data_IF_800649897354
#
_entry.id   IF_800649897354
#
_cell.length_a   1.000
_cell.length_b   1.000
_cell.length_c   1.000
_cell.angle_alpha   90.00
_cell.angle_beta   90.00
_cell.angle_gamma   90.00
#
_symmetry.space_group_name_H-M   'P 1'
#
loop_
_entity.id
_entity.type
_entity.pdbx_description
1 polymer ?
#
# COMPACT_ATOMS: atom_id res chain seq x y z
N UNK A 1 20.42 -15.61 -0.72
CA UNK A 1 20.41 -13.28 -0.78
C UNK A 1 19.15 -13.52 -0.04
N UNK A 2 18.01 -14.01 0.18
CA UNK A 2 17.04 -13.27 1.14
C UNK A 2 17.38 -13.11 2.31
N UNK A 3 17.87 -14.73 3.29
CA UNK A 3 18.75 -14.66 4.28
C UNK A 3 19.82 -13.65 4.62
N UNK A 4 20.83 -13.28 3.20
CA UNK A 4 21.70 -12.46 3.87
C UNK A 4 21.01 -11.15 4.20
N UNK A 5 20.24 -10.91 3.50
CA UNK A 5 18.80 -9.52 3.47
C UNK A 5 18.37 -9.41 4.83
N UNK A 6 17.93 -10.54 5.65
CA UNK A 6 17.68 -10.53 6.35
C UNK A 6 18.33 -9.99 7.66
N UNK A 7 19.61 -11.17 7.45
CA UNK A 7 20.54 -11.26 8.46
C UNK A 7 20.84 -9.49 8.24
N UNK A 8 21.45 -8.87 7.58
CA UNK A 8 21.81 -7.38 7.21
C UNK A 8 21.05 -6.41 7.89
N UNK A 9 19.65 -6.48 8.02
CA UNK A 9 18.10 -5.72 7.98
C UNK A 9 18.58 -5.76 9.76
N UNK A 10 18.33 -6.97 10.40
CA UNK A 10 18.53 -7.13 11.86
C UNK A 10 20.00 -6.78 12.39
N UNK A 11 21.08 -6.38 11.55
CA UNK A 11 21.97 -5.57 12.34
C UNK A 11 22.19 -4.20 12.23
N UNK A 12 20.78 -3.55 11.97
CA UNK A 12 20.49 -2.12 12.11
C UNK A 12 19.27 -1.79 13.05
N UNK A 13 19.21 -0.58 13.34
CA UNK A 13 18.45 0.01 13.98
C UNK A 13 16.49 -0.19 13.26
N UNK A 14 15.94 -1.09 14.06
CA UNK A 14 15.04 -1.10 13.15
C UNK A 14 13.75 0.34 12.67
N UNK A 15 13.73 1.28 13.31
CA UNK A 15 13.78 2.40 12.65
C UNK A 15 13.99 2.97 11.41
N UNK A 16 15.38 2.40 11.05
CA UNK A 16 16.03 2.99 10.36
C UNK A 16 15.85 1.75 9.04
N UNK A 17 15.73 0.27 9.69
CA UNK A 17 15.10 -0.77 8.83
C UNK A 17 14.17 -0.36 8.13
N UNK A 18 13.17 0.40 8.94
CA UNK A 18 11.68 0.77 7.99
C UNK A 18 11.50 1.64 7.30
N UNK A 19 12.67 2.66 7.26
CA UNK A 19 13.12 3.96 6.63
C UNK A 19 13.46 3.32 5.43
N UNK A 20 14.50 2.22 5.63
CA UNK A 20 15.05 2.12 4.10
C UNK A 20 14.14 0.77 3.37
N UNK A 21 13.42 -0.28 3.78
CA UNK A 21 12.56 -1.11 3.39
C UNK A 21 11.50 0.10 2.49
N UNK A 22 10.80 0.84 3.31
CA UNK A 22 9.77 2.16 2.82
C UNK A 22 10.61 3.17 1.48
N UNK A 23 11.93 3.56 1.96
CA UNK A 23 12.19 3.70 0.47
C UNK A 23 12.40 3.31 -0.48
N UNK A 24 13.18 1.79 -0.59
CA UNK A 24 12.60 0.82 -1.64
C UNK A 24 10.81 0.76 -2.17
N UNK A 25 10.23 0.89 -1.26
CA UNK A 25 8.91 1.00 -1.97
C UNK A 25 8.51 1.99 -2.60
N UNK A 26 8.63 3.17 -2.14
CA UNK A 26 8.67 4.69 -2.89
C UNK A 26 9.93 4.49 -4.38
N UNK A 27 11.40 4.13 -4.29
CA UNK A 27 11.53 3.67 -5.35
C UNK A 27 10.96 3.26 -6.36
N UNK A 28 10.26 1.97 -6.47
CA UNK A 28 9.74 1.22 -7.09
C UNK A 28 8.32 2.18 -7.75
N UNK A 29 7.90 2.30 -6.76
CA UNK A 29 6.52 3.53 -7.67
C UNK A 29 7.76 4.65 -8.49
N UNK A 30 8.87 4.98 -8.11
CA UNK A 30 9.21 5.87 -9.04
C UNK A 30 9.93 5.76 -10.16
N UNK A 31 10.05 4.18 -10.05
CA UNK A 31 10.73 3.41 -11.46
C UNK A 31 9.16 2.95 -12.33
N UNK A 32 8.21 3.07 -11.66
CA UNK A 32 7.54 2.70 -12.49
C UNK A 32 6.70 4.01 -12.97
N UNK A 33 6.76 5.03 -12.19
CA UNK A 33 6.40 6.13 -12.97
C UNK A 33 7.37 6.46 -14.21
N UNK A 34 8.65 6.50 -14.28
CA UNK A 34 9.79 6.52 -14.90
C UNK A 34 9.40 6.16 -16.74
N UNK A 35 8.19 5.17 -16.61
CA UNK A 35 7.87 4.74 -18.41
C UNK A 35 7.32 5.90 -19.06
N UNK A 36 7.03 6.96 -18.19
CA UNK A 36 6.75 8.18 -18.92
C UNK A 36 7.41 8.59 -19.95
N UNK A 37 9.10 8.44 -19.75
CA UNK A 37 10.22 8.92 -20.65
C UNK A 37 9.69 7.81 -21.86
N UNK A 38 9.81 6.86 -21.73
CA UNK A 38 10.10 5.35 -23.29
C UNK A 38 9.13 5.54 -23.51
N UNK A 39 7.25 6.02 -22.89
CA UNK A 39 6.02 5.25 -23.61
C UNK A 39 5.33 6.90 -23.37
N UNK A 40 4.87 6.91 -24.07
CA UNK A 40 3.55 8.19 -24.39
C UNK A 40 1.79 8.00 -23.93
N UNK A 41 1.97 6.70 -24.20
CA UNK A 41 0.76 5.75 -23.97
C UNK A 41 0.73 4.41 -23.93
N UNK A 42 0.10 3.77 -23.29
CA UNK A 42 -0.14 2.53 -22.74
C UNK A 42 -1.27 1.41 -23.16
N UNK A 43 -1.06 0.49 -23.41
CA UNK A 43 -2.25 -0.80 -23.40
C UNK A 43 -3.03 -0.76 -22.06
N UNK A 44 -4.37 0.14 -22.37
CA UNK A 44 -5.30 -0.02 -21.83
C UNK A 44 -5.23 -1.48 -20.91
N UNK A 45 -5.68 -2.46 -21.62
CA UNK A 45 -5.92 -4.13 -21.32
C UNK A 45 -4.55 -4.62 -19.92
N UNK A 46 -3.51 -4.02 -20.62
CA UNK A 46 -2.09 -4.32 -19.80
C UNK A 46 -2.33 -3.65 -18.34
N UNK A 47 -2.99 -2.26 -18.52
CA UNK A 47 -2.88 -1.28 -17.09
C UNK A 47 -4.00 -1.96 -16.51
N UNK A 48 -5.10 -2.53 -16.49
CA UNK A 48 -6.12 -2.88 -16.27
C UNK A 48 -5.93 -4.55 -15.64
N UNK A 49 -4.79 -5.22 -16.57
CA UNK A 49 -4.23 -6.35 -15.55
C UNK A 49 -3.31 -5.92 -14.57
N UNK A 50 -2.38 -4.70 -14.59
CA UNK A 50 -1.51 -4.42 -13.76
C UNK A 50 -2.59 -4.17 -12.32
N UNK A 51 -3.32 -3.39 -12.43
CA UNK A 51 -4.39 -2.75 -11.51
C UNK A 51 -5.08 -3.80 -10.90
N UNK A 52 -5.50 -4.56 -10.97
CA UNK A 52 -5.97 -5.68 -10.71
C UNK A 52 -5.25 -6.57 -10.25
N UNK A 53 -3.73 -6.72 -10.68
CA UNK A 53 -2.82 -7.25 -10.08
C UNK A 53 -2.46 -6.60 -8.53
N UNK A 54 -2.17 -5.52 -8.58
CA UNK A 54 -1.99 -4.79 -7.58
C UNK A 54 -2.89 -4.82 -6.39
N UNK A 55 -4.27 -4.39 -6.30
CA UNK A 55 -5.51 -5.17 -5.73
C UNK A 55 -5.18 -6.88 -5.28
N UNK A 56 -4.80 -7.39 -5.72
CA UNK A 56 -4.79 -8.93 -5.64
C UNK A 56 -3.79 -9.00 -4.40
N UNK A 57 -2.29 -8.38 -5.07
CA UNK A 57 -1.14 -8.19 -3.61
C UNK A 57 -1.50 -7.93 -2.31
N UNK A 58 -2.37 -6.15 -2.50
CA UNK A 58 -2.77 -5.74 -1.40
C UNK A 58 -3.56 -6.48 -0.33
N UNK A 59 -4.78 -7.40 -1.25
CA UNK A 59 -5.57 -8.13 -0.06
C UNK A 59 -4.89 -9.61 0.33
N UNK A 60 -4.33 -9.76 -0.23
CA UNK A 60 -3.14 -10.86 0.56
C UNK A 60 -2.55 -10.76 1.69
N UNK A 61 -1.38 -9.46 1.16
CA UNK A 61 -1.03 -8.70 2.74
C UNK A 61 -1.41 -8.45 3.96
N UNK A 62 -3.48 -7.74 3.29
CA UNK A 62 -3.89 -7.53 4.49
C UNK A 62 -4.37 -8.96 5.18
N UNK A 63 -4.40 -10.23 4.79
CA UNK A 63 -4.48 -10.85 5.39
C UNK A 63 -3.45 -11.53 5.69
N UNK A 64 -2.20 -12.11 5.18
CA UNK A 64 -1.56 -13.16 5.39
C UNK A 64 -0.05 -11.80 6.29
N UNK A 65 0.05 -10.90 5.89
CA UNK A 65 1.30 -10.00 6.70
C UNK A 65 0.57 -8.98 7.65
N UNK A 66 -0.87 -8.56 7.60
CA UNK A 66 -1.01 -7.99 8.82
C UNK A 66 -2.65 -8.53 9.81
N UNK A 67 -3.51 -9.13 9.41
CA UNK A 67 -4.38 -9.17 10.35
C UNK A 67 -4.42 -11.06 10.91
N UNK A 68 -3.68 -11.84 10.09
CA UNK A 68 -3.03 -12.94 10.92
C UNK A 68 -2.20 -12.81 11.91
N UNK A 69 -1.13 -12.00 12.05
CA UNK A 69 -0.60 -11.43 13.11
C UNK A 69 -1.03 -10.97 13.77
N UNK A 70 -2.07 -9.73 13.77
CA UNK A 70 -2.34 -8.84 15.04
C UNK A 70 -3.74 -9.80 15.38
N UNK A 71 -4.00 -11.20 14.87
CA UNK A 71 -5.01 -11.72 15.60
C UNK A 71 -4.57 -12.73 16.88
N UNK A 72 -2.83 -12.91 16.23
CA UNK A 72 -1.69 -13.82 16.59
C UNK A 72 -1.54 -13.29 17.74
N UNK A 73 -1.05 -12.35 18.14
CA UNK A 73 -0.57 -11.15 19.05
C UNK A 73 -1.26 -10.91 20.04
N UNK A 74 -2.70 -11.00 19.63
CA UNK A 74 -4.24 -10.52 20.83
C UNK A 74 -4.47 -11.31 22.03
N UNK A 75 -4.78 -11.02 22.87
CA UNK A 75 -4.45 -12.07 24.00
C UNK A 75 -6.30 -12.34 24.07
N UNK A 76 -6.18 -13.24 25.01
CA UNK A 76 -7.41 -13.65 25.25
C UNK A 76 -7.97 -15.11 24.58
N UNK A 77 -9.44 -15.33 24.51
CA UNK A 77 -9.22 -16.53 24.40
C UNK A 77 -11.25 -16.25 23.38
N UNK A 78 -11.54 -16.86 22.26
CA UNK A 78 -12.48 -17.18 21.25
C UNK A 78 -12.80 -15.08 21.30
N UNK A 79 -13.70 -14.50 21.41
CA UNK A 79 -14.49 -13.73 20.79
C UNK A 79 -13.25 -12.50 21.72
N UNK A 80 -12.68 -12.54 22.53
CA UNK A 80 -11.59 -11.58 22.87
C UNK A 80 -10.09 -11.03 22.25
N UNK A 81 -9.93 -12.56 21.10
CA UNK A 81 -8.55 -12.86 20.93
C UNK A 81 -8.98 -11.85 19.83
N UNK A 82 -10.31 -11.20 19.46
CA UNK A 82 -10.79 -11.35 18.00
C UNK A 82 -10.93 -9.73 17.94
N UNK A 83 -11.03 -9.11 18.84
CA UNK A 83 -11.66 -7.39 19.22
C UNK A 83 -10.37 -6.39 18.32
N UNK A 84 -9.20 -6.82 19.20
CA UNK A 84 -7.92 -5.82 18.68
C UNK A 84 -8.27 -6.04 17.20
N UNK A 85 -8.22 -7.10 16.33
CA UNK A 85 -8.04 -7.27 15.12
C UNK A 85 -9.78 -6.39 14.29
N UNK A 86 -10.50 -6.76 14.94
CA UNK A 86 -11.94 -6.56 14.26
C UNK A 86 -12.00 -4.97 14.86
N UNK A 87 -11.85 -4.57 15.43
CA UNK A 87 -11.72 -2.95 16.27
C UNK A 87 -10.74 -2.17 15.09
N UNK A 88 -9.52 -2.97 15.39
CA UNK A 88 -8.43 -1.81 14.00
C UNK A 88 -9.03 -1.86 12.86
N UNK A 89 -9.16 -3.09 12.27
CA UNK A 89 -9.81 -3.02 11.27
C UNK A 89 -10.63 -1.91 10.54
N UNK A 90 -12.00 -1.81 11.27
CA UNK A 90 -12.93 -1.05 11.24
C UNK A 90 -12.51 0.44 11.50
N UNK A 91 -11.94 0.82 12.37
CA UNK A 91 -10.80 1.82 12.62
C UNK A 91 -10.75 2.38 11.11
N UNK A 92 -9.57 1.25 11.07
CA UNK A 92 -8.57 2.03 9.46
C UNK A 92 -9.55 2.35 7.83
N UNK A 93 -10.37 0.98 7.75
CA UNK A 93 -11.14 1.30 7.07
C UNK A 93 -12.17 3.08 7.25
N UNK A 94 -12.79 3.44 8.33
CA UNK A 94 -13.37 4.12 8.70
C UNK A 94 -12.67 5.65 8.77
N UNK A 95 -11.40 5.40 8.75
CA UNK A 95 -10.06 6.89 9.21
C UNK A 95 -10.25 7.11 7.16
N UNK A 96 -10.15 6.09 6.77
CA UNK A 96 -10.19 6.63 5.03
C UNK A 96 -11.16 6.89 4.62
N UNK A 97 -12.42 6.50 4.94
CA UNK A 97 -13.31 6.78 4.25
C UNK A 97 -13.90 8.15 4.85
N UNK A 98 -13.39 8.60 6.17
CA UNK A 98 -13.72 10.21 6.70
C UNK A 98 -12.94 11.23 5.79
N UNK A 99 -11.54 10.57 5.66
CA UNK A 99 -10.49 10.87 4.31
C UNK A 99 -11.12 11.57 3.10
N UNK A 100 -11.91 10.52 2.80
CA UNK A 100 -12.53 10.14 1.22
C UNK A 100 -13.75 11.55 0.75
N UNK A 101 -14.39 11.26 2.49
CA UNK A 101 -15.35 12.54 2.29
C UNK A 101 -15.22 14.10 2.64
N UNK A 102 -14.04 14.15 3.51
CA UNK A 102 -13.71 15.75 3.35
C UNK A 102 -12.80 15.80 2.86
N UNK A 103 -11.33 14.89 2.23
CA UNK A 103 -10.65 15.71 1.58
C UNK A 103 -11.09 16.09 0.10
N UNK A 104 -10.80 17.13 -0.76
CA UNK A 104 -11.18 16.78 -2.34
C UNK A 104 -10.44 15.86 -2.72
N UNK A 105 -11.17 14.91 -3.96
CA UNK A 105 -10.06 14.45 -4.26
C UNK A 105 -10.70 13.80 -5.88
N UNK A 106 -9.88 12.89 -6.73
CA UNK A 106 -10.41 12.56 -8.08
C UNK A 106 -10.67 11.27 -8.33
N UNK A 107 -10.97 10.70 -8.33
CA UNK A 107 -11.05 9.25 -8.88
C UNK A 107 -10.01 8.85 -10.01
N UNK A 108 -9.28 7.98 -10.35
CA UNK A 108 -8.08 7.20 -11.20
C UNK A 108 -8.95 7.39 -12.68
N UNK A 109 -10.53 7.05 -13.25
CA UNK A 109 -11.29 7.60 -13.91
C UNK A 109 -10.98 8.58 -14.56
N UNK A 110 -10.61 10.25 -13.76
CA UNK A 110 -11.01 11.37 -14.27
C UNK A 110 -12.27 11.92 -14.53
N UNK A 111 -13.34 11.43 -13.82
CA UNK A 111 -14.76 11.63 -14.02
C UNK A 111 -15.69 12.19 -12.95
N UNK A 112 -15.00 11.93 -11.82
CA UNK A 112 -16.11 11.55 -10.82
C UNK A 112 -14.94 12.44 -9.65
N UNK A 113 -15.52 13.36 -8.66
CA UNK A 113 -14.82 13.99 -7.90
C UNK A 113 -15.25 13.80 -6.46
N UNK A 114 -15.02 13.39 -5.74
CA UNK A 114 -15.62 13.42 -3.87
C UNK A 114 -14.88 14.09 -3.02
N UNK A 115 -15.77 14.30 -1.75
CA UNK A 115 -15.28 15.17 -0.82
C UNK A 115 -15.62 16.69 -0.85
N UNK A 116 -14.98 17.50 -0.83
CA UNK A 116 -15.49 19.60 -0.33
C UNK A 116 -15.27 19.70 -1.80
N UNK A 117 -16.37 20.34 -2.33
CA UNK A 117 -16.08 21.35 -3.83
C UNK A 117 -14.85 21.88 -3.60
N UNK A 118 -13.76 22.07 -4.59
CA UNK A 118 -12.60 22.62 -4.53
C UNK A 118 -12.39 23.04 -5.45
N UNK A 119 -11.36 24.28 -5.87
CA UNK A 119 -10.65 24.99 -7.24
C UNK A 119 -9.79 24.39 -7.58
N UNK A 120 -9.18 23.18 -6.79
CA UNK A 120 -8.05 22.55 -7.09
C UNK A 120 -8.10 21.90 -8.61
N UNK A 121 -7.31 21.95 -9.37
CA UNK A 121 -6.76 21.03 -10.68
C UNK A 121 -7.03 19.88 -10.23
N UNK A 122 -7.32 19.03 -11.13
CA UNK A 122 -8.13 17.65 -11.56
C UNK A 122 -6.41 16.89 -10.93
N UNK A 123 -5.29 17.23 -11.92
CA UNK A 123 -4.17 16.67 -11.42
C UNK A 123 -3.84 16.59 -10.13
N UNK A 124 -4.27 17.75 -9.14
CA UNK A 124 -3.98 17.82 -7.81
C UNK A 124 -4.47 16.60 -7.03
N UNK A 125 -5.65 16.42 -7.44
CA UNK A 125 -7.05 15.73 -6.99
C UNK A 125 -6.37 14.25 -7.11
N UNK A 126 -6.45 14.15 -8.39
CA UNK A 126 -5.80 12.82 -8.73
C UNK A 126 -4.35 12.70 -7.78
N UNK A 127 -3.45 13.16 -7.36
CA UNK A 127 -2.23 12.94 -6.85
C UNK A 127 -2.54 12.71 -5.20
N UNK A 128 -3.42 13.69 -5.26
CA UNK A 128 -4.50 13.99 -3.39
C UNK A 128 -4.52 12.14 -3.24
N UNK A 129 -5.77 11.35 -3.89
CA UNK A 129 -6.29 10.24 -3.61
C UNK A 129 -5.19 9.55 -3.65
N UNK A 130 -4.10 9.80 -4.74
CA UNK A 130 -3.15 8.05 -4.56
C UNK A 130 -2.01 8.18 -3.79
N UNK A 131 -1.74 9.25 -3.05
CA UNK A 131 -0.86 9.59 -1.48
C UNK A 131 -1.68 9.29 -0.77
N UNK A 132 -2.99 9.19 -0.44
CA UNK A 132 -3.68 9.41 0.87
C UNK A 132 -3.91 7.30 0.68
N UNK A 133 -3.69 6.86 -0.12
CA UNK A 133 -3.69 5.48 -0.80
C UNK A 133 -2.78 4.97 -0.05
N UNK A 134 -1.33 5.11 -0.10
CA UNK A 134 0.35 5.05 -0.25
C UNK A 134 0.61 5.15 1.75
N UNK A 135 -0.51 5.96 2.45
CA UNK A 135 -0.32 6.29 3.48
C UNK A 135 -0.34 4.69 4.56
N UNK A 136 -1.53 3.67 4.19
CA UNK A 136 -1.78 2.57 4.81
C UNK A 136 -0.14 1.78 4.46
N UNK A 137 0.17 2.30 3.27
CA UNK A 137 1.32 0.85 3.04
C UNK A 137 2.45 1.70 3.34
N UNK A 138 2.84 2.60 4.01
CA UNK A 138 3.84 2.71 4.37
C UNK A 138 3.51 2.33 5.98
N UNK A 139 2.66 3.11 6.60
CA UNK A 139 1.94 2.59 7.99
C UNK A 139 2.47 0.76 8.47
N UNK A 140 2.01 0.21 7.37
CA UNK A 140 1.87 -1.03 7.40
C UNK A 140 3.35 -2.06 7.73
N UNK A 141 4.61 -1.29 6.90
CA UNK A 141 5.64 -1.56 6.90
C UNK A 141 5.92 -1.55 8.22
N UNK A 142 6.15 0.00 8.29
CA UNK A 142 6.91 0.57 9.14
C UNK A 142 6.56 -0.13 11.26
N UNK A 143 5.10 -0.25 10.73
CA UNK A 143 4.15 -1.40 12.32
C UNK A 143 5.15 -2.18 12.65
N UNK A 144 5.38 -3.20 11.36
CA UNK A 144 5.59 -4.36 11.50
C UNK A 144 7.16 -4.44 12.51
N UNK A 145 8.34 -3.63 11.38
CA UNK A 145 9.56 -3.15 12.17
C UNK A 145 9.32 -2.46 13.58
N UNK A 146 8.65 -1.58 14.07
CA UNK A 146 8.01 -1.36 15.07
C UNK A 146 8.00 -2.40 15.95
N UNK A 147 6.84 -3.24 15.43
CA UNK A 147 7.03 -4.73 16.56
C UNK A 147 8.22 -4.80 17.24
N UNK A 148 9.28 -5.45 15.86
CA UNK A 148 10.82 -5.83 16.56
C UNK A 148 11.09 -5.05 16.98
N UNK A 149 11.07 -3.47 16.99
CA UNK A 149 11.63 -2.68 17.97
C UNK A 149 10.97 -3.04 19.33
N UNK A 150 9.81 -3.26 19.21
CA UNK A 150 9.55 -3.79 20.85
C UNK A 150 9.82 -5.03 21.42
N UNK A 151 10.55 -5.43 20.29
CA UNK A 151 10.81 -7.14 21.31
C UNK A 151 9.57 -8.03 21.29
N UNK A 152 8.92 -7.90 20.29
CA UNK A 152 7.13 -8.65 20.30
C UNK A 152 7.50 -9.48 19.37
N UNK A 153 7.41 -11.02 19.90
CA UNK A 153 8.16 -12.79 19.54
C UNK A 153 7.38 -12.64 18.40
N UNK A 154 6.14 -11.89 18.04
CA UNK A 154 5.76 -12.51 17.04
C UNK A 154 5.74 -11.75 15.39
N UNK A 155 6.77 -10.68 16.15
CA UNK A 155 7.03 -9.67 14.58
C UNK A 155 8.61 -9.85 14.45
N UNK A 156 8.69 -10.08 12.85
CA UNK A 156 9.89 -10.39 12.64
C UNK A 156 10.51 -9.77 11.23
N UNK A 157 11.69 -9.62 11.09
CA UNK A 157 12.48 -9.02 10.35
C UNK A 157 11.93 -9.42 8.61
N UNK A 158 11.96 -10.94 9.00
CA UNK A 158 11.76 -11.58 7.36
C UNK A 158 10.14 -11.52 7.11
N UNK A 159 9.29 -11.06 8.03
CA UNK A 159 7.93 -10.85 7.43
C UNK A 159 7.77 -9.14 7.21
N UNK A 160 8.56 -8.37 7.86
CA UNK A 160 8.29 -7.04 7.45
C UNK A 160 8.83 -6.89 6.48
N UNK A 161 10.31 -7.48 5.61
CA UNK A 161 10.41 -7.73 4.76
C UNK A 161 9.82 -8.42 3.27
N UNK A 162 9.49 -9.47 3.78
CA UNK A 162 8.22 -9.73 2.69
C UNK A 162 7.12 -8.79 2.24
N UNK A 163 6.52 -8.34 3.56
CA UNK A 163 5.52 -7.25 3.67
C UNK A 163 5.64 -6.22 2.25
N UNK A 164 7.23 -5.79 2.62
CA UNK A 164 7.82 -4.55 1.65
C UNK A 164 8.27 -5.06 0.33
N UNK A 165 8.79 -6.33 0.23
CA UNK A 165 8.93 -6.77 -1.27
C UNK A 165 7.35 -6.78 -1.92
N UNK A 166 6.25 -7.15 -1.76
CA UNK A 166 4.97 -7.58 -1.84
C UNK A 166 4.59 -6.07 -2.36
N UNK A 167 4.56 -4.96 -0.98
CA UNK A 167 3.97 -4.16 -1.67
C UNK A 167 4.62 -3.19 -2.85
N UNK A 168 6.47 -3.15 -2.88
CA UNK A 168 7.54 -2.64 -3.78
C UNK A 168 6.29 -3.34 -5.17
N UNK A 169 6.41 -4.91 -5.07
CA UNK A 169 5.89 -5.16 -6.69
C UNK A 169 4.73 -4.55 -7.01
N UNK A 170 3.73 -3.99 -6.17
CA UNK A 170 2.51 -3.40 -6.39
C UNK A 170 2.46 -1.99 -6.82
N UNK A 171 3.61 -1.38 -6.21
CA UNK A 171 4.19 0.09 -6.49
C UNK A 171 4.71 0.13 -7.88
N UNK A 172 5.29 -0.35 -8.53
CA UNK A 172 5.59 -0.46 -9.97
C UNK A 172 4.53 -0.24 -11.00
N UNK A 173 3.17 -1.29 -11.10
CA UNK A 173 1.73 -1.15 -11.78
C UNK A 173 1.23 1.07 -11.13
N UNK A 174 1.31 0.93 -9.73
CA UNK A 174 1.17 2.48 -9.16
C UNK A 174 1.87 3.45 -9.80
N UNK A 175 2.97 3.50 -10.18
CA UNK A 175 3.51 4.53 -10.21
C UNK A 175 2.99 4.83 -11.96
N UNK A 176 2.78 3.52 -12.93
CA UNK A 176 2.66 3.76 -14.05
C UNK A 176 1.40 4.59 -14.12
N UNK A 177 0.57 3.76 -13.34
CA UNK A 177 -1.54 4.18 -13.56
C UNK A 177 -1.77 5.61 -12.86
N UNK A 178 -0.40 6.11 -11.77
CA UNK A 178 -0.34 7.54 -12.05
C UNK A 178 0.01 8.44 -13.11
N UNK A 179 1.35 8.44 -13.72
CA UNK A 179 2.19 9.22 -14.30
C UNK A 179 1.28 8.80 -15.67
N UNK A 180 0.97 7.87 -16.67
CA UNK A 180 0.57 7.75 -17.81
C UNK A 180 -0.30 8.42 -18.21
N UNK A 181 -1.38 8.33 -17.26
CA UNK A 181 -2.68 9.33 -17.66
C UNK A 181 -2.20 10.78 -17.76
N UNK A 182 -1.22 11.16 -16.39
CA UNK A 182 -0.93 12.44 -17.24
C UNK A 182 -0.50 12.71 -18.00
N UNK A 183 0.75 12.47 -19.07
CA UNK A 183 1.05 11.80 -19.80
C UNK A 183 0.30 12.28 -21.16
N UNK A 184 -0.89 11.48 -20.94
CA UNK A 184 -2.23 11.47 -22.16
C UNK A 184 -2.52 12.44 -21.72
N UNK A 185 -3.01 12.93 -20.83
CA UNK A 185 -3.42 14.78 -21.15
C UNK A 185 -2.52 15.63 -21.17
N UNK A 186 -1.19 15.32 -21.78
CA UNK A 186 -0.36 16.44 -22.65
C UNK A 186 0.40 17.01 -21.59
N UNK A 187 0.52 16.48 -20.51
CA UNK A 187 1.56 16.51 -19.18
C UNK A 187 2.99 16.68 -20.00
N UNK A 188 4.30 17.21 -19.61
CA UNK A 188 6.07 17.26 -19.98
C UNK A 188 6.20 15.68 -19.17
N UNK A 189 6.60 14.98 -19.65
CA UNK A 189 7.68 13.83 -19.20
C UNK A 189 7.91 13.92 -17.68
N UNK A 190 8.74 14.68 -17.59
CA UNK A 190 9.14 15.52 -16.49
C UNK A 190 8.50 15.59 -15.32
N UNK A 191 7.19 16.46 -15.56
CA UNK A 191 6.14 16.62 -14.53
C UNK A 191 4.90 15.60 -14.57
N UNK A 192 4.98 14.61 -15.53
CA UNK A 192 4.00 13.42 -15.03
C UNK A 192 4.53 12.27 -14.56
N UNK A 193 6.08 12.31 -14.41
CA UNK A 193 7.37 11.23 -14.03
C UNK A 193 7.08 12.07 -12.24
N UNK A 194 7.59 13.41 -11.98
CA UNK A 194 7.41 13.79 -10.91
C UNK A 194 6.21 13.87 -10.06
N UNK A 195 4.90 14.28 -10.36
CA UNK A 195 3.96 13.91 -9.89
C UNK A 195 3.32 12.19 -9.25
N UNK A 196 3.91 11.34 -10.32
CA UNK A 196 3.84 9.60 -10.42
C UNK A 196 4.44 9.28 -9.14
N UNK A 197 5.88 9.79 -8.79
CA UNK A 197 7.06 9.39 -7.65
C UNK A 197 6.08 10.03 -6.86
N UNK A 198 5.99 11.66 -6.87
CA UNK A 198 5.63 12.51 -5.38
C UNK A 198 4.80 11.79 -4.29
N UNK A 199 3.54 11.07 -5.34
CA UNK A 199 2.65 10.07 -4.35
C UNK A 199 3.08 9.40 -3.52
N UNK A 200 4.25 8.64 -3.79
CA UNK A 200 4.50 7.55 -2.90
C UNK A 200 6.04 8.30 -1.84
N UNK A 201 6.07 9.54 -2.05
CA UNK A 201 6.61 10.20 -0.57
C UNK A 201 6.38 9.87 0.42
N UNK A 202 4.84 10.29 0.68
CA UNK A 202 4.36 9.59 2.14
C UNK A 202 4.82 8.34 3.10
N UNK A 203 5.18 7.26 2.31
CA UNK A 203 5.51 6.19 2.56
C UNK A 203 6.59 6.09 3.01
N UNK A 204 7.93 6.58 3.18
CA UNK A 204 8.75 6.55 4.12
C UNK A 204 8.55 7.24 5.39
N UNK A 205 7.64 8.49 4.93
CA UNK A 205 7.57 9.34 6.12
C UNK A 205 6.41 8.51 7.76
N UNK A 206 4.99 8.00 6.58
CA UNK A 206 4.17 6.87 7.60
C UNK A 206 4.74 5.44 8.10
N UNK A 207 5.84 5.26 6.87
CA UNK A 207 6.56 3.66 7.53
C UNK A 207 7.34 4.30 9.11
N UNK A 208 8.23 5.66 9.04
CA UNK A 208 9.14 5.72 10.18
C UNK A 208 8.14 6.51 11.14
N UNK A 209 6.68 6.55 11.22
CA UNK A 209 5.83 7.08 11.82
C UNK A 209 5.46 6.26 12.69
N UNK A 210 4.93 4.65 11.89
CA UNK A 210 4.27 3.87 12.52
C UNK A 210 5.26 2.83 12.99
N UNK A 211 6.85 2.72 13.12
CA UNK A 211 8.22 2.05 13.53
C UNK A 211 8.20 3.16 15.18
N UNK A 212 8.05 4.27 14.83
CA UNK A 212 8.12 4.88 16.14
C UNK A 212 6.68 4.77 17.47
N UNK A 213 5.73 5.00 16.90
CA UNK A 213 4.39 4.85 17.75
C UNK A 213 4.34 3.62 18.13
N UNK A 214 4.79 2.72 17.53
CA UNK A 214 4.82 1.17 17.94
C UNK A 214 5.88 1.02 19.58
N UNK A 215 6.82 1.60 19.05
CA UNK A 215 7.81 1.58 20.01
C UNK A 215 7.60 2.34 21.43
N UNK A 216 6.98 3.56 21.35
CA UNK A 216 5.76 4.23 22.70
C UNK A 216 4.86 3.09 23.11
N UNK A 217 4.01 2.46 22.29
CA UNK A 217 2.91 1.96 22.84
C UNK A 217 2.77 0.83 22.08
N UNK A 218 3.83 -0.20 22.85
CA UNK A 218 3.65 -2.00 22.25
C UNK A 218 2.13 -2.08 22.05
N UNK A 219 1.08 -2.18 23.21
CA UNK A 219 -0.11 -2.74 22.94
C UNK A 219 -1.12 -2.35 21.86
N UNK A 220 -0.58 -1.35 21.38
CA UNK A 220 -1.19 -0.68 19.98
C UNK A 220 -1.26 -1.30 19.00
N UNK A 221 0.07 -2.40 18.85
CA UNK A 221 0.39 -3.26 17.67
C UNK A 221 -0.94 -3.94 17.16
N UNK A 222 -1.46 -5.09 17.90
CA UNK A 222 -2.29 -5.98 16.96
C UNK A 222 -3.66 -4.96 16.31
N UNK A 223 -3.99 -3.64 17.14
CA UNK A 223 -4.93 -2.68 16.79
C UNK A 223 -4.11 -1.95 15.14
N UNK A 224 -3.11 -1.39 14.80
CA UNK A 224 -2.28 -0.69 14.37
C UNK A 224 -2.08 -1.73 12.59
N UNK A 225 -1.67 -2.67 13.09
CA UNK A 225 -1.65 -3.65 11.87
C UNK A 225 -2.60 -3.91 11.12
N UNK A 226 -4.04 -4.16 12.03
CA UNK A 226 -5.49 -4.50 11.55
C UNK A 226 -6.36 -3.31 11.11
N UNK A 227 -5.49 -2.05 11.51
CA UNK A 227 -5.94 -0.84 10.78
C UNK A 227 -5.49 -0.47 9.28
N UNK A 228 -3.83 -0.84 9.27
CA UNK A 228 -3.28 -0.85 7.87
C UNK A 228 -4.16 -2.04 7.07
N UNK A 229 -4.67 -2.43 7.69
CA UNK A 229 -5.06 -3.66 6.28
C UNK A 229 -6.65 -3.72 6.69
N UNK A 230 -7.54 -2.38 7.26
CA UNK A 230 -8.53 -2.04 6.69
C UNK A 230 -8.60 -1.09 6.48
N UNK A 231 -7.48 -0.32 6.01
CA UNK A 231 -7.44 0.98 5.26
C UNK A 231 -6.89 0.42 3.98
N UNK A 232 -5.94 -0.30 3.22
CA UNK A 232 -5.91 -1.22 2.00
C UNK A 232 -6.79 -1.94 1.79
N UNK A 233 -7.69 -2.68 2.55
CA UNK A 233 -9.04 -3.78 1.96
C UNK A 233 -9.96 -2.17 1.49
N UNK A 234 -10.06 -1.37 1.71
CA UNK A 234 -11.13 0.08 1.96
C UNK A 234 -10.70 0.44 0.05
N UNK A 235 -9.41 0.64 0.27
CA UNK A 235 -8.61 1.03 -0.82
C UNK A 235 -9.15 0.07 -1.97
N UNK A 236 -9.25 -0.93 -1.85
CA UNK A 236 -9.04 -2.30 -3.27
C UNK A 236 -10.52 -1.83 -3.40
N UNK A 237 -11.33 -1.93 -2.55
CA UNK A 237 -13.10 -1.97 -2.76
C UNK A 237 -13.28 -0.34 -3.33
N UNK A 238 -12.97 0.78 -2.93
CA UNK A 238 -13.31 1.95 -3.45
C UNK A 238 -12.65 2.16 -5.01
N UNK A 239 -11.24 1.84 -4.82
CA UNK A 239 -10.38 2.84 -6.10
C UNK A 239 -10.34 1.53 -7.39
N UNK A 240 -8.97 0.18 -6.76
CA UNK A 240 -8.94 -0.29 -7.27
C UNK A 240 -9.65 -1.23 -8.52
N UNK A 241 -10.85 -2.02 -7.46
CA UNK A 241 -11.84 -3.01 -8.23
C UNK A 241 -12.43 -2.25 -9.33
N UNK A 242 -13.20 -0.55 -8.44
CA UNK A 242 -13.77 -0.20 -9.43
C UNK A 242 -13.25 0.26 -11.13
N UNK A 243 -11.98 0.78 -10.79
CA UNK A 243 -11.19 1.10 -11.88
C UNK A 243 -10.78 0.07 -13.36
N UNK A 244 -10.79 -0.91 -12.26
CA UNK A 244 -10.75 -2.28 -13.13
C UNK A 244 -11.81 -2.48 -14.09
N UNK A 245 -12.98 -2.31 -13.46
CA UNK A 245 -14.47 -2.72 -14.07
C UNK A 245 -14.96 -1.22 -15.36
N UNK A 246 -13.86 -0.51 -15.89
CA UNK A 246 -14.34 0.12 -16.47
C UNK A 246 -14.37 -0.13 -17.91
N UNK A 247 -13.82 -0.27 -18.59
CA UNK A 247 -13.39 -1.57 -19.74
C UNK A 247 -13.69 -2.72 -19.90
N UNK A 248 -13.47 -2.68 -21.06
CA UNK A 248 -13.98 -4.38 -21.72
C UNK A 248 -13.16 -5.14 -21.08
N UNK A 249 -11.95 -5.07 -20.00
CA UNK A 249 -10.81 -6.16 -20.37
C UNK A 249 -10.41 -6.74 -18.20
N UNK A 250 -12.20 -6.56 -18.14
CA UNK A 250 -12.82 -7.02 -16.79
C UNK A 250 -11.75 -8.33 -16.57
N UNK A 251 -11.89 -9.64 -17.32
CA UNK A 251 -11.35 -10.79 -17.04
C UNK A 251 -9.82 -10.72 -17.21
N UNK A 252 -8.93 -9.88 -17.53
CA UNK A 252 -7.46 -9.59 -17.63
C UNK A 252 -7.15 -9.03 -16.70
N UNK A 253 -8.35 -7.77 -15.80
CA UNK A 253 -8.08 -7.43 -14.38
C UNK A 253 -8.37 -8.85 -13.27
N UNK A 254 -9.39 -9.36 -13.43
CA UNK A 254 -9.33 -10.63 -12.74
C UNK A 254 -8.46 -10.98 -12.56
N UNK A 255 -7.94 -11.97 -13.90
CA UNK A 255 -6.70 -12.97 -13.84
C UNK A 255 -5.15 -12.18 -13.10
N UNK A 256 -4.92 -10.73 -13.19
CA UNK A 256 -4.29 -9.98 -12.64
C UNK A 256 -4.57 -10.12 -10.92
N UNK A 257 -5.66 -9.51 -10.63
CA UNK A 257 -5.95 -10.15 -9.67
C UNK A 257 -5.54 -11.22 -9.08
N UNK A 258 -6.30 -12.18 -9.25
CA UNK A 258 -6.04 -13.72 -8.93
C UNK A 258 -4.60 -14.28 -8.78
N UNK A 259 -3.70 -13.70 -10.45
CA UNK A 259 -2.60 -13.79 -10.05
C UNK A 259 -1.40 -12.82 -9.07
N UNK A 260 -1.86 -11.74 -8.79
CA UNK A 260 -0.97 -11.10 -7.14
C UNK A 260 -1.59 -10.83 -6.19
N UNK A 261 -2.37 -11.89 -5.99
CA UNK A 261 -2.94 -12.89 -4.37
C UNK A 261 -2.10 -13.76 -4.21
N UNK A 262 -1.87 -14.69 -5.58
CA UNK A 262 -1.14 -15.91 -5.82
C UNK A 262 0.05 -15.70 -5.15
N UNK A 263 0.79 -14.82 -5.57
CA UNK A 263 1.90 -14.37 -5.89
C UNK A 263 2.78 -13.90 -4.29
N UNK A 264 1.48 -12.61 -3.27
CA UNK A 264 1.89 -12.29 -2.46
C UNK A 264 1.40 -13.45 -1.45
N UNK A 265 0.33 -14.25 -1.63
CA UNK A 265 0.44 -15.40 -0.55
C UNK A 265 1.47 -16.16 -0.28
N UNK A 266 2.36 -16.61 -1.61
CA UNK A 266 3.31 -17.68 -1.85
C UNK A 266 5.02 -16.83 -1.14
N UNK A 267 4.86 -15.50 -1.38
CA UNK A 267 6.00 -14.54 -0.59
C UNK A 267 5.81 -14.60 0.84
N UNK A 268 4.13 -14.46 1.47
CA UNK A 268 4.31 -14.44 3.14
C UNK A 268 4.64 -15.95 3.55
N UNK A 269 3.81 -17.11 2.94
CA UNK A 269 3.85 -18.89 3.53
C UNK A 269 5.30 -18.93 3.22
N UNK A 270 6.50 -18.61 2.48
CA UNK A 270 7.91 -18.90 2.02
C UNK A 270 8.52 -18.19 2.24
N UNK A 271 8.15 -17.04 3.13
CA UNK A 271 9.60 -16.47 3.29
C UNK A 271 9.30 -15.46 4.59
N UNK A 272 8.25 -15.17 5.19
CA UNK A 272 7.06 -14.41 6.17
C UNK A 272 7.33 -15.35 7.48
#
# INVERSE_FOLDING_TARGET
>A
MFQSLVDYFESIDPILAALYATLFTWFITAFGASFVFFFKTMNRAVLDGMLGFTGGVMVAASYWSLLAPAIEMSEGEGFQKVIPAAVGFMLGALFLFSLDKVLPHLHINFQETEGVKSPWQRTTLLVLAITLHNIPEGLAVGVLFGGVAAGIPEASIAGALTLAIGIGIQNFPEGIAVSMPLRRMGMSRRKSFMYGQSSALVEPIAGVIGAVAVTFFTPILPYALAFAAGAMIFVVVEEVIPETQQDKNTDIATLGFIGGFVVMMTLDVALG
#
